data_IF_001879949278
#
_entry.id   IF_001879949278
#
_cell.length_a   1.000
_cell.length_b   1.000
_cell.length_c   1.000
_cell.angle_alpha   90.00
_cell.angle_beta   90.00
_cell.angle_gamma   90.00
#
_symmetry.space_group_name_H-M   'P 1'
#
loop_
_entity.id
_entity.type
_entity.pdbx_description
1 polymer ?
#
# COMPACT_ATOMS: atom_id res chain seq x y z
N UNK A 1 29.20 16.46 23.42
CA UNK A 1 27.89 16.82 23.21
C UNK A 1 26.45 15.67 22.97
N UNK A 2 25.98 15.05 24.14
CA UNK A 2 24.64 14.21 23.63
C UNK A 2 24.25 14.53 22.55
N UNK A 3 24.04 13.45 21.93
CA UNK A 3 23.51 13.30 20.51
C UNK A 3 21.85 13.19 21.14
N UNK A 4 20.75 14.50 20.43
CA UNK A 4 19.53 14.65 21.16
C UNK A 4 18.77 14.20 19.67
N UNK A 5 17.99 13.37 19.21
CA UNK A 5 17.46 12.89 17.87
C UNK A 5 16.25 14.18 18.29
N UNK A 6 16.44 14.71 16.77
CA UNK A 6 14.98 15.84 16.71
C UNK A 6 13.92 14.73 16.79
N UNK A 7 12.94 15.35 17.36
CA UNK A 7 11.53 14.99 17.68
C UNK A 7 11.14 14.17 16.38
N UNK A 8 10.69 13.39 15.54
CA UNK A 8 9.95 12.96 14.50
C UNK A 8 9.09 12.62 14.50
N UNK A 9 7.86 13.42 14.39
CA UNK A 9 6.65 12.88 13.69
C UNK A 9 6.09 11.78 12.77
N UNK A 10 6.00 10.69 12.79
CA UNK A 10 6.12 9.79 12.01
C UNK A 10 4.73 9.97 10.96
N UNK A 11 3.61 11.04 10.97
CA UNK A 11 2.50 11.20 10.10
C UNK A 11 3.60 12.45 9.60
N UNK A 12 4.43 13.42 9.96
CA UNK A 12 5.05 13.77 9.27
C UNK A 12 5.58 13.40 7.87
N UNK A 13 6.84 12.62 8.51
CA UNK A 13 7.93 11.68 7.69
C UNK A 13 6.65 11.04 6.18
N UNK A 14 5.65 10.34 6.75
CA UNK A 14 4.94 9.70 5.80
C UNK A 14 4.18 10.82 4.67
N UNK A 15 3.61 11.84 5.11
CA UNK A 15 3.64 12.90 4.09
C UNK A 15 4.33 13.46 3.77
N UNK A 16 5.83 13.94 3.86
CA UNK A 16 6.96 14.11 3.35
C UNK A 16 7.42 13.46 2.26
N UNK A 17 7.19 11.48 2.51
CA UNK A 17 7.53 10.65 1.90
C UNK A 17 6.66 10.93 0.35
N UNK A 18 5.43 11.17 1.00
CA UNK A 18 4.47 11.32 -0.29
C UNK A 18 4.79 12.60 -1.21
N UNK A 19 4.82 13.66 -0.81
CA UNK A 19 5.20 14.88 -1.53
C UNK A 19 6.15 14.33 -2.35
N UNK A 20 7.53 13.42 -2.19
CA UNK A 20 8.65 13.33 -2.98
C UNK A 20 8.22 12.41 -3.95
N UNK A 21 7.27 11.19 -3.84
CA UNK A 21 6.71 10.46 -5.12
C UNK A 21 5.98 11.65 -5.57
N UNK A 22 5.21 12.20 -5.17
CA UNK A 22 4.29 13.22 -6.13
C UNK A 22 4.85 14.18 -6.67
N UNK A 23 6.12 14.79 -6.74
CA UNK A 23 7.02 15.57 -7.13
C UNK A 23 7.77 14.78 -8.44
N UNK A 24 8.59 13.24 -7.71
CA UNK A 24 8.79 12.85 -8.58
C UNK A 24 8.13 11.99 -10.08
N UNK A 25 6.73 11.63 -9.85
CA UNK A 25 5.56 11.02 -11.05
C UNK A 25 5.76 13.04 -11.73
N UNK A 26 5.29 14.01 -11.19
CA UNK A 26 4.77 14.80 -12.14
C UNK A 26 6.19 15.30 -12.75
N UNK A 27 7.15 15.20 -12.51
CA UNK A 27 8.76 15.27 -13.59
C UNK A 27 9.20 14.57 -14.30
N UNK A 28 8.15 13.53 -14.12
CA UNK A 28 8.69 12.46 -15.20
C UNK A 28 7.58 11.32 -16.26
N UNK A 29 7.86 10.77 -16.89
CA UNK A 29 6.56 10.09 -17.63
C UNK A 29 5.70 9.22 -17.42
N UNK A 30 6.16 9.37 -16.03
CA UNK A 30 5.00 7.38 -15.27
C UNK A 30 3.83 8.83 -14.46
N UNK A 31 3.29 7.39 -14.76
CA UNK A 31 1.52 7.97 -14.09
C UNK A 31 1.55 7.12 -12.72
N UNK A 32 2.03 6.67 -13.07
CA UNK A 32 2.25 5.75 -10.93
C UNK A 32 3.38 4.84 -10.61
N UNK A 33 3.92 4.39 -9.75
CA UNK A 33 4.28 3.68 -9.52
C UNK A 33 4.00 2.15 -8.51
N UNK A 34 4.11 1.55 -8.58
CA UNK A 34 3.39 -0.01 -7.72
C UNK A 34 4.90 -0.34 -7.06
N UNK A 35 4.81 -0.09 -5.73
CA UNK A 35 5.72 -1.13 -4.95
C UNK A 35 4.88 -2.47 -3.92
N UNK A 36 6.03 -3.47 -3.98
CA UNK A 36 5.46 -4.57 -3.05
C UNK A 36 6.79 -5.30 -2.18
N UNK A 37 7.87 -4.67 -2.01
CA UNK A 37 8.53 -5.11 -0.89
C UNK A 37 8.09 -4.33 0.74
N UNK A 38 8.12 -4.91 1.59
CA UNK A 38 7.94 -4.54 2.66
C UNK A 38 8.79 -2.70 3.08
N UNK A 39 9.91 -2.94 2.67
CA UNK A 39 10.77 -1.75 2.93
C UNK A 39 10.11 -0.60 2.11
N UNK A 40 9.32 -0.94 1.04
CA UNK A 40 9.10 0.27 0.10
C UNK A 40 7.80 0.60 0.41
N UNK A 41 6.75 -0.66 0.50
CA UNK A 41 5.05 0.04 1.01
C UNK A 41 5.24 0.45 2.32
N UNK A 42 6.31 0.30 3.21
CA UNK A 42 6.44 0.81 4.63
C UNK A 42 6.91 2.46 4.29
N UNK A 43 7.79 2.60 3.50
CA UNK A 43 8.70 4.00 3.07
C UNK A 43 6.98 4.73 2.48
N UNK A 44 6.36 4.13 1.66
CA UNK A 44 5.17 4.88 0.55
C UNK A 44 3.74 5.24 1.54
N UNK A 45 3.70 4.22 2.26
CA UNK A 45 2.44 4.44 2.82
C UNK A 45 2.60 4.62 4.56
N UNK A 46 3.49 4.21 5.37
CA UNK A 46 4.00 4.14 6.75
C UNK A 46 3.33 3.22 7.24
N UNK A 47 2.28 2.33 6.29
CA UNK A 47 1.71 0.66 7.19
C UNK A 47 3.17 -0.21 6.77
N UNK A 48 3.31 -1.25 8.06
CA UNK A 48 3.98 -2.05 7.90
C UNK A 48 2.98 -3.47 8.16
N UNK A 49 3.54 -4.16 7.24
CA UNK A 49 2.81 -5.53 7.18
C UNK A 49 3.80 -6.79 7.93
N UNK A 50 3.39 -7.40 9.36
CA UNK A 50 4.38 -7.68 9.81
C UNK A 50 4.16 -9.41 9.24
N UNK A 51 3.01 -10.58 8.67
CA UNK A 51 2.99 -11.21 7.76
C UNK A 51 4.13 -10.99 6.78
N UNK A 52 4.58 -9.77 5.78
CA UNK A 52 5.23 -9.64 4.92
C UNK A 52 6.58 -9.79 5.54
N UNK A 53 6.86 -9.49 6.65
CA UNK A 53 8.55 -9.68 7.04
C UNK A 53 8.78 -10.96 7.40
N UNK A 54 8.36 -11.64 7.78
CA UNK A 54 8.40 -13.14 7.98
C UNK A 54 8.01 -14.55 6.75
N UNK A 55 7.22 -13.75 5.75
CA UNK A 55 7.22 -14.71 4.46
C UNK A 55 7.29 -14.34 3.54
N UNK A 56 8.05 -14.51 2.58
CA UNK A 56 8.42 -14.12 1.40
C UNK A 56 6.86 -14.15 -0.01
N UNK A 57 6.62 -14.85 0.23
CA UNK A 57 5.17 -15.41 -0.49
C UNK A 57 3.64 -14.66 0.37
N UNK A 58 3.99 -13.67 0.88
CA UNK A 58 3.13 -12.77 1.17
C UNK A 58 2.55 -11.66 0.13
N UNK A 59 1.64 -11.32 -0.29
CA UNK A 59 1.41 -10.56 -1.95
C UNK A 59 0.60 -9.31 -1.27
N UNK A 60 1.40 -8.52 -1.34
CA UNK A 60 0.70 -7.28 -1.29
C UNK A 60 1.33 -6.03 -1.98
N UNK A 61 0.29 -4.99 -2.21
CA UNK A 61 1.31 -3.64 -3.06
C UNK A 61 0.78 -2.13 -2.82
N UNK A 62 1.51 -1.31 -3.03
CA UNK A 62 0.94 0.16 -2.64
C UNK A 62 0.94 0.62 -4.39
N UNK A 63 -0.18 1.17 -4.86
CA UNK A 63 0.07 2.14 -6.17
C UNK A 63 0.11 3.07 -5.88
N UNK A 64 1.16 4.72 -6.09
CA UNK A 64 1.07 5.72 -5.93
C UNK A 64 1.12 6.31 -7.15
N UNK A 65 0.41 6.93 -7.09
CA UNK A 65 -0.11 7.99 -7.80
C UNK A 65 0.37 9.65 -7.63
N UNK A 66 0.49 10.66 -8.49
CA UNK A 66 0.41 11.88 -7.69
C UNK A 66 -0.49 12.49 -7.31
N UNK A 67 -1.61 12.16 -6.74
CA UNK A 67 -2.54 12.43 -6.05
C UNK A 67 -3.28 11.77 -4.85
N UNK A 68 -2.99 9.62 -5.18
CA UNK A 68 -3.35 8.94 -4.25
C UNK A 68 -2.26 8.04 -4.20
N UNK A 69 -2.17 7.15 -2.92
CA UNK A 69 -1.96 6.19 -2.84
C UNK A 69 -2.88 5.00 -1.97
N UNK A 70 -3.13 4.31 -3.12
CA UNK A 70 -3.80 2.88 -3.15
C UNK A 70 -2.87 1.53 -2.36
N UNK A 71 -3.74 1.06 -1.61
CA UNK A 71 -2.67 -0.52 -1.22
C UNK A 71 -3.98 -1.93 -1.60
N UNK A 72 -3.37 -2.68 -2.08
CA UNK A 72 -4.05 -4.11 -2.45
C UNK A 72 -3.27 -4.75 -1.12
N UNK A 73 -4.10 -5.64 0.01
CA UNK A 73 -3.74 -6.15 0.72
C UNK A 73 -4.54 -6.87 0.98
N UNK A 74 -4.01 -8.48 1.75
CA UNK A 74 -4.54 -9.54 2.03
C UNK A 74 -5.51 -8.80 3.66
N UNK A 75 -7.12 -9.40 3.65
CA UNK A 75 -7.76 -8.70 4.37
C UNK A 75 -7.64 -8.68 5.72
N UNK A 76 -6.42 -10.00 6.21
CA UNK A 76 -5.80 -9.29 7.26
C UNK A 76 -5.03 -8.30 8.07
N UNK A 77 -5.03 -7.31 7.05
CA UNK A 77 -3.89 -6.50 6.61
C UNK A 77 -4.62 -5.03 6.65
N UNK A 78 -5.73 -4.69 6.18
CA UNK A 78 -6.72 -3.77 5.75
C UNK A 78 -6.92 -2.57 7.35
N UNK A 79 -7.26 -3.41 8.73
CA UNK A 79 -7.34 -2.95 9.38
C UNK A 79 -6.23 -2.06 10.14
N UNK A 80 -5.24 -2.97 10.27
CA UNK A 80 -3.84 -1.99 10.29
C UNK A 80 -3.41 -1.24 9.58
N UNK A 81 -3.82 -1.50 8.17
CA UNK A 81 -3.32 -0.15 7.16
C UNK A 81 -4.08 1.12 7.37
N UNK A 82 -5.49 1.14 7.91
CA UNK A 82 -6.40 2.17 8.33
C UNK A 82 -5.90 2.85 9.68
N UNK A 83 -5.61 1.99 10.08
CA UNK A 83 -4.98 2.40 11.74
C UNK A 83 -3.77 2.96 11.34
N UNK A 84 -2.94 2.74 10.84
CA UNK A 84 -1.13 3.75 9.68
C UNK A 84 -1.52 4.80 9.09
N UNK A 85 -2.98 5.23 8.86
CA UNK A 85 -3.26 6.51 8.31
C UNK A 85 -4.07 6.11 6.66
N UNK A 86 -4.45 4.75 6.46
CA UNK A 86 -4.40 4.87 4.97
C UNK A 86 -6.10 4.77 4.73
N UNK A 87 -6.59 5.58 4.05
CA UNK A 87 -7.75 6.01 3.73
C UNK A 87 -8.59 4.42 3.34
N UNK A 88 -9.65 3.98 4.00
CA UNK A 88 -10.42 3.06 3.73
C UNK A 88 -10.78 2.99 2.17
N UNK A 89 -11.01 3.84 1.49
CA UNK A 89 -11.16 4.05 -0.11
C UNK A 89 -9.98 3.77 -1.03
N UNK A 90 -9.07 3.99 -0.57
CA UNK A 90 -7.57 3.34 -0.96
C UNK A 90 -7.18 2.39 -0.87
N UNK A 91 -8.06 1.36 0.08
CA UNK A 91 -7.91 -0.39 0.39
C UNK A 91 -8.51 -0.80 -0.66
N UNK A 92 -7.50 -1.86 -1.52
CA UNK A 92 -8.46 -2.67 -1.78
C UNK A 92 -8.11 -4.40 -1.62
N UNK A 93 -9.23 -4.92 -0.31
CA UNK A 93 -8.62 -6.09 0.17
C UNK A 93 -9.05 -7.40 -0.47
N UNK A 94 -8.12 -8.41 -0.21
CA UNK A 94 -8.22 -9.59 -0.91
C UNK A 94 -8.14 -10.74 -0.09
N UNK A 95 -9.04 -12.05 -0.26
CA UNK A 95 -8.81 -12.96 0.75
C UNK A 95 -9.95 -13.36 1.39
N UNK A 96 -9.92 -14.05 2.77
CA UNK A 96 -10.98 -14.22 3.69
C UNK A 96 -9.88 -14.01 4.73
N UNK A 97 -10.99 -13.29 5.69
CA UNK A 97 -10.65 -12.68 7.34
C UNK A 97 -11.29 -12.28 8.14
N UNK A 98 -11.60 -12.70 9.22
CA UNK A 98 -12.98 -12.37 9.76
C UNK A 98 -12.36 -11.84 11.04
N UNK A 99 -12.72 -10.38 11.20
CA UNK A 99 -13.15 -9.86 12.48
C UNK A 99 -13.86 -9.93 13.29
N UNK A 100 -13.86 -9.50 14.55
CA UNK A 100 -14.73 -9.35 15.94
C UNK A 100 -14.63 -8.25 16.45
N UNK A 101 -15.62 -7.52 16.90
CA UNK A 101 -16.05 -5.80 16.94
C UNK A 101 -16.81 -4.98 15.73
N UNK A 102 -16.64 -3.84 16.50
CA UNK A 102 -18.13 -2.78 15.86
C UNK A 102 -16.31 -1.57 15.66
N UNK A 103 -15.86 -2.03 14.17
CA UNK A 103 -14.83 -1.16 13.79
C UNK A 103 -14.95 -0.62 12.61
N UNK A 104 -14.40 0.16 12.02
CA UNK A 104 -14.42 0.97 10.61
C UNK A 104 -13.88 -0.27 9.97
N UNK A 105 -13.43 -1.47 10.05
CA UNK A 105 -12.97 -2.62 9.16
C UNK A 105 -14.23 -3.11 9.05
N UNK A 106 -15.20 -3.29 9.78
CA UNK A 106 -16.75 -4.00 9.23
C UNK A 106 -17.00 -3.66 7.61
N UNK A 107 -16.74 -2.27 7.76
CA UNK A 107 -17.41 -1.24 6.36
C UNK A 107 -16.82 -1.94 5.24
N UNK A 108 -15.71 -2.94 5.17
CA UNK A 108 -15.07 -3.19 3.84
C UNK A 108 -15.53 -4.55 3.69
N UNK A 109 -16.05 -4.76 2.59
CA UNK A 109 -16.88 -5.78 1.51
C UNK A 109 -15.13 -6.44 1.26
N UNK A 110 -14.91 -7.30 1.39
CA UNK A 110 -13.46 -8.05 0.46
C UNK A 110 -14.45 -8.95 -0.57
N UNK A 111 -14.20 -8.70 -1.80
CA UNK A 111 -15.02 -8.65 -3.19
C UNK A 111 -13.82 -9.42 -3.81
N UNK A 112 -12.36 -9.72 -3.26
CA UNK A 112 -11.47 -10.60 -4.38
C UNK A 112 -11.14 -11.69 -3.70
N UNK A 113 -11.00 -12.86 -4.16
CA UNK A 113 -10.21 -14.32 -3.84
C UNK A 113 -8.64 -13.93 -3.57
N UNK A 114 -8.38 -13.49 -4.46
CA UNK A 114 -6.69 -13.26 -4.74
C UNK A 114 -6.13 -12.17 -4.72
N UNK A 115 -5.05 -11.93 -4.74
CA UNK A 115 -4.01 -10.64 -5.12
C UNK A 115 -4.57 -10.07 -6.96
N UNK A 116 -4.47 -10.73 -7.34
CA UNK A 116 -4.11 -10.29 -8.90
C UNK A 116 -6.03 -9.79 -9.57
N UNK A 117 -7.06 -10.54 -8.86
CA UNK A 117 -8.20 -10.00 -8.88
C UNK A 117 -8.39 -8.24 -8.29
N UNK A 118 -7.81 -8.28 -7.24
CA UNK A 118 -7.78 -6.99 -6.32
C UNK A 118 -6.71 -6.28 -6.71
N UNK A 119 -5.73 -6.60 -7.52
CA UNK A 119 -4.63 -5.41 -8.20
C UNK A 119 -5.50 -5.20 -9.68
N UNK A 120 -6.10 -5.98 -10.72
CA UNK A 120 -6.74 -5.37 -11.31
C UNK A 120 -7.34 -4.72 -10.83
N UNK A 121 -8.66 -4.91 -9.94
CA UNK A 121 -9.51 -3.78 -9.00
C UNK A 121 -8.94 -2.51 -9.17
N UNK A 122 -7.97 -2.21 -8.69
CA UNK A 122 -6.98 -1.33 -7.64
C UNK A 122 -6.67 -0.36 -8.95
N UNK A 123 -6.09 -0.87 -10.11
CA UNK A 123 -5.62 -0.41 -11.27
C UNK A 123 -6.39 0.16 -12.20
N UNK A 124 -7.74 0.19 -11.90
CA UNK A 124 -8.94 0.64 -12.89
C UNK A 124 -9.20 2.30 -12.14
N UNK A 125 -8.62 2.41 -10.77
CA UNK A 125 -8.92 3.36 -10.18
C UNK A 125 -7.59 4.57 -10.13
N UNK A 126 -6.68 4.10 -11.35
CA UNK A 126 -5.27 4.89 -11.80
C UNK A 126 -5.94 5.56 -13.23
N UNK A 127 -5.79 6.49 -13.49
CA UNK A 127 -5.38 7.42 -14.47
C UNK A 127 -4.40 7.49 -15.56
N UNK A 128 -3.84 6.44 -15.96
CA UNK A 128 -2.64 6.57 -16.75
C UNK A 128 -1.91 5.64 -17.61
N UNK A 129 -1.30 5.35 -18.63
CA UNK A 129 -0.69 4.11 -19.37
C UNK A 129 0.50 3.86 -18.67
N UNK A 130 1.41 4.63 -18.22
CA UNK A 130 2.98 3.87 -17.81
C UNK A 130 3.05 3.61 -16.40
N UNK A 131 3.33 2.74 -16.20
CA UNK A 131 3.46 2.43 -15.04
C UNK A 131 5.00 1.78 -14.29
N UNK A 132 5.36 2.46 -13.38
CA UNK A 132 6.79 1.76 -12.81
C UNK A 132 6.51 0.54 -11.80
N UNK A 133 7.03 -0.37 -12.03
CA UNK A 133 6.63 -1.70 -11.05
C UNK A 133 8.18 -2.16 -10.63
N UNK A 134 8.19 -2.56 -8.89
CA UNK A 134 8.83 -2.63 -8.32
C UNK A 134 8.92 -4.35 -8.17
N UNK A 135 9.13 -5.06 -9.04
CA UNK A 135 8.61 -6.72 -9.27
C UNK A 135 8.66 -7.81 -8.10
N UNK A 136 10.62 -7.13 -7.07
CA UNK A 136 10.25 -8.17 -6.13
C UNK A 136 9.37 -8.97 -5.02
N UNK A 137 8.23 -8.08 -5.09
CA UNK A 137 7.14 -8.78 -4.48
C UNK A 137 5.92 -9.26 -4.94
N UNK A 138 5.73 -8.95 -6.50
CA UNK A 138 4.78 -9.26 -7.06
C UNK A 138 5.06 -10.57 -7.43
N UNK A 139 3.66 -11.33 -7.31
CA UNK A 139 3.86 -12.99 -7.38
C UNK A 139 4.27 -13.32 -9.19
N UNK A 140 4.90 -14.06 -9.47
CA UNK A 140 5.34 -14.43 -10.83
C UNK A 140 3.63 -14.92 -11.24
N UNK A 141 3.30 -14.63 -13.00
CA UNK A 141 1.95 -14.76 -13.72
C UNK A 141 2.16 -16.20 -13.51
N UNK A 142 0.89 -17.07 -12.99
CA UNK A 142 0.87 -18.73 -13.53
C UNK A 142 0.02 -19.22 -14.05
N UNK A 143 -0.07 -19.40 -15.30
CA UNK A 143 -0.96 -19.53 -16.83
C UNK A 143 -2.00 -20.70 -15.98
#
# INVERSE_FOLDING_TARGET
MPFKPAPVSLTQLVHDRKARFRQQLESSEYDAIIVSSPESVLYATGYESMPARLKKAYYYAAIITAERCAMVVPSADFAPAIDAGVAPDDITPFGTFFFSGESAANTLNVRHKDFDGALREALTKVKGRRVLVEWNGIPPHRP
#
